data_IF_932535319932
#
_entry.id   IF_932535319932
#
_cell.length_a   1.000
_cell.length_b   1.000
_cell.length_c   1.000
_cell.angle_alpha   90.00
_cell.angle_beta   90.00
_cell.angle_gamma   90.00
#
_symmetry.space_group_name_H-M   'P 1'
#
loop_
_entity.id
_entity.type
_entity.pdbx_description
1 polymer ?
#
# COMPACT_ATOMS: atom_id res chain seq x y z
N UNK A 1 26.17 -19.89 -8.25
CA UNK A 1 25.61 -20.23 -6.70
C UNK A 1 26.52 -19.71 -5.68
N UNK A 2 25.37 -18.57 -4.62
CA UNK A 2 25.55 -18.38 -3.86
C UNK A 2 24.43 -17.93 -2.98
N UNK A 3 23.43 -18.54 -2.43
CA UNK A 3 22.92 -18.33 -1.58
C UNK A 3 22.48 -17.13 -1.05
N UNK A 4 21.60 -16.49 -1.27
CA UNK A 4 21.36 -15.04 0.04
C UNK A 4 19.52 -15.60 0.11
N UNK A 5 19.66 -16.36 1.00
CA UNK A 5 19.09 -16.10 2.85
C UNK A 5 17.65 -16.05 2.28
N UNK A 6 16.84 -17.52 2.70
CA UNK A 6 15.38 -17.63 3.25
C UNK A 6 15.39 -16.75 4.51
N UNK A 7 14.90 -15.59 4.14
CA UNK A 7 14.29 -14.93 5.91
C UNK A 7 13.24 -16.03 6.04
N UNK A 8 12.86 -16.12 7.06
CA UNK A 8 11.80 -17.14 7.77
C UNK A 8 10.26 -16.57 7.12
N UNK A 9 9.30 -17.43 5.77
CA UNK A 9 8.56 -17.33 5.25
C UNK A 9 7.85 -17.91 6.49
N UNK A 10 7.61 -18.55 7.12
CA UNK A 10 6.91 -19.15 7.93
C UNK A 10 5.82 -18.34 9.05
N UNK A 11 5.78 -16.78 8.50
CA UNK A 11 4.61 -16.05 9.61
C UNK A 11 3.95 -15.09 8.41
N UNK A 12 3.88 -15.71 7.43
CA UNK A 12 2.89 -14.21 6.92
C UNK A 12 1.81 -15.14 6.02
N UNK A 13 1.78 -16.46 5.80
CA UNK A 13 0.55 -17.12 5.59
C UNK A 13 -0.76 -17.36 6.13
N UNK A 14 -1.47 -16.59 5.36
CA UNK A 14 -2.58 -16.21 6.14
C UNK A 14 -4.17 -17.17 5.62
N UNK A 15 -4.80 -17.88 6.61
CA UNK A 15 -6.21 -18.64 6.11
C UNK A 15 -7.12 -17.67 5.72
N UNK A 16 -8.01 -17.80 5.13
CA UNK A 16 -9.07 -16.47 4.94
C UNK A 16 -10.19 -17.31 4.33
N UNK A 17 -11.28 -16.80 4.14
CA UNK A 17 -12.65 -17.63 4.16
C UNK A 17 -13.46 -16.40 2.79
N UNK A 18 -13.70 -16.85 1.74
CA UNK A 18 -14.59 -15.88 0.96
C UNK A 18 -16.44 -16.22 1.75
N UNK A 19 -16.93 -15.09 2.19
CA UNK A 19 -18.09 -14.83 3.21
C UNK A 19 -19.34 -15.43 2.04
N UNK A 20 -19.09 -15.35 1.00
CA UNK A 20 -19.90 -15.30 -0.19
C UNK A 20 -20.09 -16.40 -0.99
N UNK A 21 -19.22 -17.55 -1.18
CA UNK A 21 -18.82 -18.71 -1.53
C UNK A 21 -18.35 -19.81 -1.04
N UNK A 22 -18.00 -19.25 0.62
CA UNK A 22 -17.24 -20.22 1.58
C UNK A 22 -16.15 -20.72 0.97
N UNK A 23 -15.19 -20.74 -0.50
CA UNK A 23 -13.86 -20.77 -0.38
C UNK A 23 -13.02 -20.16 0.11
N UNK A 24 -12.25 -21.35 0.42
CA UNK A 24 -11.18 -21.18 1.52
C UNK A 24 -9.69 -21.18 0.91
N UNK A 25 -8.76 -19.79 0.90
CA UNK A 25 -7.67 -19.72 0.76
C UNK A 25 -6.70 -19.30 1.94
N UNK A 26 -5.36 -19.80 1.48
CA UNK A 26 -3.71 -19.69 2.35
C UNK A 26 -3.14 -18.51 1.09
N UNK A 27 -2.95 -17.24 2.17
CA UNK A 27 -1.43 -16.37 0.85
C UNK A 27 -0.67 -15.52 1.86
N UNK A 28 0.01 -14.97 1.54
CA UNK A 28 0.63 -14.07 1.65
C UNK A 28 0.43 -12.36 1.56
N UNK A 29 -0.39 -12.06 3.29
CA UNK A 29 -1.40 -10.65 2.81
C UNK A 29 -0.09 -9.50 3.24
N UNK A 30 -0.36 -8.64 2.62
CA UNK A 30 0.32 -7.03 2.90
C UNK A 30 -0.37 -6.21 2.65
N UNK A 31 -0.16 -5.09 3.75
CA UNK A 31 -0.55 -3.80 3.64
C UNK A 31 -0.39 -2.64 2.20
N UNK A 32 -0.79 -2.41 0.91
CA UNK A 32 -0.71 -2.25 0.13
C UNK A 32 -1.37 -0.48 0.58
N UNK A 33 -0.34 0.53 -0.27
CA UNK A 33 -0.92 1.68 0.22
C UNK A 33 -1.32 2.34 -1.22
N UNK A 34 -1.93 3.95 -1.74
CA UNK A 34 -1.92 4.97 -2.72
C UNK A 34 -2.15 6.06 -1.70
N UNK A 35 -1.16 6.80 -2.36
CA UNK A 35 -1.69 8.50 -1.90
C UNK A 35 -2.50 9.34 -2.59
N UNK A 36 -3.19 10.29 -2.64
CA UNK A 36 -4.13 11.11 -3.14
C UNK A 36 -3.51 11.58 -4.49
N UNK A 37 -3.63 11.19 -5.62
CA UNK A 37 -3.44 11.85 -6.89
C UNK A 37 -2.04 11.29 -7.20
N UNK A 38 -1.54 9.64 -6.55
CA UNK A 38 -0.46 9.30 -7.05
C UNK A 38 -0.80 8.38 -8.33
N UNK A 39 -1.79 8.28 -8.72
CA UNK A 39 -2.21 7.83 -10.31
C UNK A 39 -1.63 8.53 -11.38
N UNK A 40 -1.13 10.09 -10.70
CA UNK A 40 -0.23 10.62 -11.95
C UNK A 40 0.74 9.52 -12.63
N UNK A 41 1.18 8.58 -11.89
CA UNK A 41 2.18 7.36 -12.48
C UNK A 41 1.66 6.56 -13.33
N UNK A 42 0.63 6.64 -13.73
CA UNK A 42 0.24 6.18 -15.09
C UNK A 42 0.08 6.53 -16.01
N UNK A 43 0.31 7.94 -16.21
CA UNK A 43 0.54 8.85 -17.61
C UNK A 43 2.17 8.70 -18.17
N UNK A 44 3.11 7.99 -17.34
CA UNK A 44 4.71 7.56 -17.67
C UNK A 44 4.96 6.36 -17.39
N UNK A 45 6.40 6.30 -17.90
CA UNK A 45 6.97 4.76 -17.01
C UNK A 45 8.42 5.63 -16.88
N UNK A 46 9.24 4.63 -16.05
CA UNK A 46 10.58 5.31 -15.59
C UNK A 46 11.65 6.20 -16.09
N UNK A 47 11.31 5.41 -17.96
CA UNK A 47 12.29 5.56 -18.80
C UNK A 47 12.03 7.14 -19.04
N UNK A 48 10.98 7.72 -18.83
CA UNK A 48 10.51 8.97 -19.43
C UNK A 48 10.45 9.74 -18.35
N UNK A 49 10.22 9.22 -17.31
CA UNK A 49 10.72 10.22 -15.79
C UNK A 49 11.09 9.75 -15.18
N UNK A 50 11.89 10.39 -14.22
CA UNK A 50 12.57 9.95 -12.88
C UNK A 50 11.69 10.01 -11.61
N UNK A 51 11.96 9.26 -10.79
CA UNK A 51 11.11 9.78 -9.48
C UNK A 51 11.26 10.53 -8.67
N UNK A 52 12.27 11.65 -9.03
CA UNK A 52 12.26 12.86 -8.33
C UNK A 52 11.35 14.06 -9.17
N UNK A 53 11.58 13.77 -10.56
CA UNK A 53 10.77 15.02 -11.37
C UNK A 53 9.13 14.42 -11.22
N UNK A 54 8.87 13.14 -11.20
CA UNK A 54 7.70 13.13 -10.97
C UNK A 54 6.71 13.08 -9.77
N UNK A 55 7.70 13.40 -8.49
CA UNK A 55 7.38 13.96 -7.10
C UNK A 55 7.35 15.40 -7.56
N UNK A 56 8.01 15.98 -8.18
CA UNK A 56 7.82 17.69 -8.46
C UNK A 56 6.03 17.92 -9.29
N UNK A 57 6.07 17.00 -9.88
CA UNK A 57 4.62 17.15 -10.37
C UNK A 57 3.55 16.58 -9.41
N UNK A 58 3.25 15.91 -9.24
CA UNK A 58 2.75 15.61 -7.99
C UNK A 58 2.30 16.25 -6.55
N UNK A 59 3.63 16.94 -6.13
CA UNK A 59 3.34 18.27 -5.06
C UNK A 59 3.19 19.29 -5.62
N UNK A 60 2.90 19.72 -6.75
CA UNK A 60 1.90 20.53 -7.63
C UNK A 60 1.08 20.68 -7.26
N UNK A 61 0.52 19.15 -7.80
CA UNK A 61 -1.27 19.04 -7.70
C UNK A 61 -2.09 18.75 -6.49
N UNK A 62 -1.25 18.22 -5.37
CA UNK A 62 -1.58 18.05 -3.98
C UNK A 62 -2.01 19.05 -3.50
N UNK A 63 -0.49 20.22 -3.62
CA UNK A 63 -0.73 21.62 -3.09
C UNK A 63 -1.85 22.20 -3.50
N UNK A 64 -2.33 22.05 -4.57
CA UNK A 64 -3.64 22.73 -5.14
C UNK A 64 -5.12 22.14 -4.26
N UNK A 65 -5.06 21.15 -4.43
CA UNK A 65 -5.94 20.24 -3.49
C UNK A 65 -5.67 20.51 -1.84
N UNK A 66 -4.83 20.33 -1.18
CA UNK A 66 -4.72 19.68 0.21
C UNK A 66 -3.63 21.03 0.41
N UNK A 67 -4.35 22.19 0.35
CA UNK A 67 -3.60 23.55 1.12
C UNK A 67 -3.11 23.00 2.72
N UNK A 68 -3.17 22.27 3.36
CA UNK A 68 -2.90 22.30 4.49
C UNK A 68 -2.06 21.35 4.84
N UNK A 69 -1.39 20.65 3.52
CA UNK A 69 -0.62 19.29 3.26
C UNK A 69 -0.74 18.29 4.33
N UNK A 70 -1.96 17.93 4.45
CA UNK A 70 -2.38 16.22 4.75
C UNK A 70 -3.16 15.53 3.56
N UNK A 71 -2.29 15.08 2.86
CA UNK A 71 -2.64 14.38 1.81
C UNK A 71 -2.63 13.32 1.96
N UNK A 72 -3.91 12.73 1.69
CA UNK A 72 -4.74 11.38 2.19
C UNK A 72 -3.85 10.09 1.60
N UNK A 73 -3.60 9.36 2.53
CA UNK A 73 -3.54 7.50 2.21
C UNK A 73 -4.90 6.48 1.85
N UNK A 74 -4.93 5.74 0.71
CA UNK A 74 -5.87 4.59 0.92
C UNK A 74 -5.25 3.71 1.05
N UNK A 75 -5.63 2.74 1.88
CA UNK A 75 -5.05 1.32 2.19
C UNK A 75 -5.97 0.33 1.35
N UNK A 76 -5.12 -0.79 1.30
CA UNK A 76 -5.55 -2.05 0.65
C UNK A 76 -5.25 -3.32 1.21
N UNK A 77 -5.48 -4.25 1.56
CA UNK A 77 -5.23 -5.52 1.58
C UNK A 77 -4.87 -6.07 0.17
N UNK A 78 -3.44 -6.60 0.12
CA UNK A 78 -3.17 -7.30 -1.09
C UNK A 78 -2.63 -8.61 -1.16
N UNK A 79 -2.69 -9.81 -1.60
CA UNK A 79 -2.45 -11.08 -1.81
C UNK A 79 -1.77 -11.40 -3.32
N UNK A 80 -0.94 -11.42 -3.34
CA UNK A 80 -0.36 -11.53 -5.20
C UNK A 80 -0.74 -12.90 -5.58
N UNK A 81 -0.47 -14.19 -4.54
CA UNK A 81 -0.85 -15.46 -4.77
C UNK A 81 -2.24 -15.77 -5.56
N UNK A 82 -3.28 -14.86 -5.04
CA UNK A 82 -4.33 -14.99 -5.40
C UNK A 82 -5.23 -13.74 -6.14
N UNK A 83 -4.30 -13.02 -6.53
CA UNK A 83 -4.68 -11.62 -7.44
C UNK A 83 -5.62 -11.33 -6.26
N UNK A 84 -5.73 -11.26 -5.08
CA UNK A 84 -6.36 -10.17 -4.09
C UNK A 84 -6.22 -8.86 -4.06
N UNK A 85 -7.23 -7.84 -3.96
CA UNK A 85 -6.72 -6.68 -3.64
C UNK A 85 -8.01 -5.72 -3.01
N UNK A 86 -8.22 -5.71 -1.81
CA UNK A 86 -9.42 -5.40 -1.45
C UNK A 86 -9.52 -4.13 -0.52
N UNK A 87 -10.03 -3.21 -0.13
CA UNK A 87 -9.52 -1.68 0.88
C UNK A 87 -9.52 -2.64 2.66
N UNK A 88 -8.55 -2.12 3.03
CA UNK A 88 -8.37 -2.52 4.20
C UNK A 88 -9.38 -2.19 5.10
N UNK A 89 -9.78 -2.72 6.14
CA UNK A 89 -10.23 -2.50 7.47
C UNK A 89 -10.13 -1.78 8.18
N UNK A 90 -10.80 -1.20 9.06
CA UNK A 90 -10.05 0.03 10.11
C UNK A 90 -9.30 1.30 9.68
N UNK A 91 -9.14 1.90 8.33
CA UNK A 91 -8.77 2.58 8.00
C UNK A 91 -9.62 4.06 7.62
N UNK A 92 -8.34 4.84 7.99
CA UNK A 92 -9.58 6.51 7.81
C UNK A 92 -10.15 6.56 7.07
N UNK A 93 -11.89 6.99 6.84
CA UNK A 93 -12.54 7.28 5.81
C UNK A 93 -12.23 8.79 5.35
N UNK A 94 -11.42 8.86 4.48
CA UNK A 94 -11.28 9.95 4.13
C UNK A 94 -12.13 10.48 3.41
N UNK A 95 -13.10 9.53 2.73
CA UNK A 95 -14.62 9.53 1.97
C UNK A 95 -15.12 9.11 2.20
N UNK A 96 -16.29 8.80 2.51
CA UNK A 96 -17.72 8.68 2.99
C UNK A 96 -18.39 7.77 2.71
N UNK A 97 -18.37 8.24 1.04
CA UNK A 97 -18.88 7.03 0.27
C UNK A 97 -18.43 6.35 -0.49
N UNK A 98 -17.01 6.46 -0.37
CA UNK A 98 -16.38 5.23 -1.98
C UNK A 98 -15.78 4.29 -1.17
N UNK A 99 -15.83 4.06 0.20
CA UNK A 99 -15.13 2.86 1.14
C UNK A 99 -16.23 1.85 2.01
N UNK A 100 -17.58 2.09 1.88
CA UNK A 100 -18.70 1.77 2.53
C UNK A 100 -18.20 0.05 2.86
N UNK A 101 -17.86 -0.76 2.00
CA UNK A 101 -17.39 -2.18 1.77
C UNK A 101 -15.81 -1.92 1.81
N UNK A 102 -15.50 -3.31 2.79
CA UNK A 102 -14.04 -3.45 2.93
C UNK A 102 -13.54 -4.40 2.69
N UNK A 103 -12.31 -5.64 3.13
CA UNK A 103 -11.99 -6.66 2.97
C UNK A 103 -13.06 -7.50 4.07
N UNK A 104 -13.20 -7.50 4.96
CA UNK A 104 -14.00 -7.99 5.81
C UNK A 104 -15.53 -8.14 5.69
N UNK A 105 -15.98 -7.26 4.68
CA UNK A 105 -17.42 -7.43 4.19
C UNK A 105 -17.29 -8.21 2.83
N UNK A 106 -16.39 -8.78 2.70
CA UNK A 106 -15.83 -10.27 1.95
C UNK A 106 -15.63 -11.26 2.57
N UNK A 107 -14.62 -10.59 3.41
CA UNK A 107 -13.55 -12.15 3.70
C UNK A 107 -14.08 -12.22 5.02
N UNK A 108 -13.59 -13.32 6.11
CA UNK A 108 -13.22 -13.99 7.39
C UNK A 108 -12.32 -12.94 7.85
N UNK A 109 -12.15 -12.73 9.17
CA UNK A 109 -10.89 -12.50 9.98
C UNK A 109 -9.80 -13.45 9.32
N UNK A 110 -8.99 -12.88 8.52
CA UNK A 110 -7.66 -14.18 8.51
C UNK A 110 -6.93 -14.53 9.72
N UNK A 111 -6.62 -16.06 9.60
CA UNK A 111 -6.04 -16.73 10.83
C UNK A 111 -4.61 -17.23 10.33
N UNK A 112 -4.03 -16.92 11.06
CA UNK A 112 -2.14 -17.83 10.87
C UNK A 112 -2.72 -19.30 10.89
N UNK A 113 -2.08 -19.47 9.35
CA UNK A 113 -2.06 -21.25 9.20
C UNK A 113 -1.36 -22.02 10.14
N UNK A 114 -0.54 -21.22 11.04
CA UNK A 114 0.51 -21.69 11.87
C UNK A 114 0.02 -22.02 13.40
N UNK A 115 -0.50 -20.57 13.70
CA UNK A 115 -0.93 -20.39 15.13
C UNK A 115 -2.54 -20.41 15.33
N UNK A 116 -3.00 -20.51 14.09
CA UNK A 116 -4.81 -20.24 14.71
C UNK A 116 -5.09 -18.93 14.97
N UNK A 117 -3.72 -17.94 15.21
CA UNK A 117 -4.55 -16.65 15.87
C UNK A 117 -4.75 -15.79 14.58
N UNK A 118 -5.94 -15.27 15.14
CA UNK A 118 -6.50 -13.76 14.13
C UNK A 118 -4.94 -12.80 13.84
N UNK A 119 -5.19 -12.46 12.57
CA UNK A 119 -4.50 -11.32 12.27
C UNK A 119 -4.39 -10.23 12.98
N UNK A 120 -3.36 -9.31 13.51
CA UNK A 120 -3.19 -8.15 13.55
C UNK A 120 -3.22 -6.71 12.64
N UNK A 121 -3.95 -6.29 12.31
CA UNK A 121 -3.90 -5.53 11.13
C UNK A 121 -2.53 -4.29 10.83
N UNK A 122 -2.45 -3.87 12.53
CA UNK A 122 -1.43 -2.92 12.46
C UNK A 122 0.14 -3.40 12.46
N UNK A 123 0.44 -5.14 12.13
CA UNK A 123 1.53 -5.61 12.46
C UNK A 123 2.07 -6.05 10.63
N UNK A 124 0.65 -5.82 9.82
CA UNK A 124 0.75 -5.88 8.29
C UNK A 124 2.57 -5.56 7.88
N UNK A 125 2.83 -5.93 6.91
CA UNK A 125 3.90 -5.32 6.78
C UNK A 125 4.04 -4.68 5.54
N UNK A 126 4.44 -3.22 5.35
CA UNK A 126 3.70 -2.49 4.31
C UNK A 126 4.98 -2.59 2.91
N UNK A 127 3.96 -2.95 1.78
CA UNK A 127 4.27 -2.68 0.48
C UNK A 127 5.48 -1.62 0.23
N UNK A 128 6.80 -2.52 0.00
CA UNK A 128 7.16 -1.52 -0.61
C UNK A 128 7.50 -1.19 -2.00
N UNK A 129 7.45 0.07 -2.34
CA UNK A 129 7.54 0.56 -3.75
C UNK A 129 8.82 0.91 -4.45
N UNK A 130 8.55 0.83 -6.12
CA UNK A 130 9.45 0.73 -6.74
C UNK A 130 9.37 2.13 -8.30
N UNK A 131 10.23 2.94 -8.13
CA UNK A 131 10.30 3.44 -9.62
C UNK A 131 11.68 3.53 -10.10
N UNK A 132 11.59 3.22 -10.66
CA UNK A 132 12.93 2.54 -11.57
C UNK A 132 12.81 1.39 -12.69
N UNK A 133 13.88 1.35 -13.91
CA UNK A 133 13.64 0.34 -14.73
C UNK A 133 13.19 -1.14 -14.94
N UNK A 134 12.86 -1.32 -13.76
CA UNK A 134 12.58 -2.48 -13.42
C UNK A 134 11.10 -2.48 -12.44
N UNK A 135 10.84 -1.64 -12.28
CA UNK A 135 9.37 -1.67 -11.51
C UNK A 135 8.58 0.01 -11.44
N UNK A 136 7.54 -0.02 -11.98
CA UNK A 136 6.87 1.00 -12.23
C UNK A 136 6.00 1.12 -11.22
N UNK A 137 5.65 0.95 -10.00
CA UNK A 137 4.87 0.91 -8.86
C UNK A 137 3.59 2.38 -8.77
N UNK A 138 3.04 2.21 -8.56
CA UNK A 138 1.70 3.45 -8.68
C UNK A 138 2.47 4.04 -7.20
N UNK A 139 2.62 5.22 -7.06
CA UNK A 139 3.08 6.10 -6.04
C UNK A 139 4.84 5.58 -5.44
N UNK A 140 5.53 4.34 -6.26
CA UNK A 140 6.73 4.21 -6.01
C UNK A 140 7.57 5.69 -6.31
N UNK A 141 7.79 6.10 -6.89
CA UNK A 141 8.32 7.85 -7.16
C UNK A 141 8.12 8.65 -5.66
N UNK A 142 7.44 8.74 -4.98
CA UNK A 142 7.24 8.91 -3.79
C UNK A 142 8.63 8.26 -2.90
N UNK A 143 8.31 7.22 -2.87
CA UNK A 143 9.24 6.48 -2.08
C UNK A 143 10.87 6.46 -2.53
N UNK A 144 10.61 6.37 -3.66
CA UNK A 144 12.22 6.28 -4.41
C UNK A 144 12.71 7.71 -4.40
N UNK A 145 12.28 9.14 -4.40
CA UNK A 145 12.87 10.58 -4.69
C UNK A 145 13.15 10.54 -3.04
N UNK A 146 12.07 10.03 -1.73
CA UNK A 146 12.30 10.83 -0.22
C UNK A 146 12.87 9.52 0.26
N UNK A 147 13.07 8.25 0.17
CA UNK A 147 13.33 7.18 0.93
C UNK A 147 11.70 6.97 2.06
N UNK A 148 11.14 7.75 2.14
CA UNK A 148 9.68 7.72 3.10
C UNK A 148 9.26 6.62 2.67
N UNK A 149 8.44 5.85 3.57
CA UNK A 149 7.49 5.17 3.49
C UNK A 149 6.28 5.07 4.70
N UNK A 150 4.95 4.79 4.26
CA UNK A 150 4.13 5.09 5.47
C UNK A 150 4.49 4.23 6.49
N UNK A 151 3.80 3.91 7.63
CA UNK A 151 3.31 3.33 8.82
C UNK A 151 1.87 2.59 8.41
N UNK A 152 1.82 1.45 9.03
CA UNK A 152 0.76 1.22 8.31
C UNK A 152 -1.01 1.51 8.68
N UNK A 153 -2.30 1.77 8.11
CA UNK A 153 -2.89 2.41 8.48
C UNK A 153 -2.97 3.97 8.68
N UNK A 154 -1.97 4.72 8.20
CA UNK A 154 -1.33 5.95 8.86
C UNK A 154 -2.26 6.29 7.53
N UNK A 155 -2.88 7.60 7.94
CA UNK A 155 -3.93 8.25 7.07
C UNK A 155 -3.53 9.13 5.88
N UNK A 156 -3.02 10.39 6.72
CA UNK A 156 -2.10 11.34 5.79
C UNK A 156 -0.89 11.14 6.17
N UNK A 157 -0.40 11.30 4.12
CA UNK A 157 0.90 12.16 4.39
C UNK A 157 0.92 13.44 4.88
N UNK A 158 2.27 14.00 5.40
CA UNK A 158 2.58 15.37 5.99
C UNK A 158 3.41 15.78 4.99
N UNK A 159 3.22 16.42 3.95
CA UNK A 159 3.89 16.83 2.42
C UNK A 159 4.77 18.08 2.94
N UNK A 160 4.83 18.57 4.35
CA UNK A 160 6.03 19.96 4.22
C UNK A 160 7.44 18.77 4.56
N UNK A 161 6.53 17.78 5.42
CA UNK A 161 8.06 16.83 6.21
C UNK A 161 8.61 16.20 4.63
N UNK A 162 7.88 15.98 4.18
CA UNK A 162 8.67 15.37 2.84
C UNK A 162 9.15 15.78 1.71
N UNK A 163 9.10 17.07 1.93
CA UNK A 163 9.36 18.38 1.00
C UNK A 163 11.14 18.86 1.31
N UNK A 164 10.73 18.35 2.73
CA UNK A 164 12.54 19.16 3.76
C UNK A 164 13.60 18.29 3.38
N UNK A 165 13.09 17.06 2.88
CA UNK A 165 14.51 15.56 2.59
C UNK A 165 15.05 15.87 1.46
N UNK A 166 14.30 17.04 0.49
CA UNK A 166 14.80 17.38 -0.59
C UNK A 166 15.67 18.23 -1.30
N UNK A 167 15.88 19.26 -0.07
CA UNK A 167 16.60 20.17 0.61
C UNK A 167 18.01 20.24 0.78
#
# INVERSE_FOLDING_TARGET
>A
MTETSDEPSLNRNWRVRNLKGGDVWDGAIIAYWEASFDPISDDYTPEEIDAHELFKKWVKKVQEKYPNGLVPIYWFVKCKEHAMFESMPFQFKHSAEVFSEDFLTFYSWPVSSMTGEQLNWLTLPVADKLWDSQRADKGGFIQQATGWKPAVLQPYIYLPALMNILQ
#
